data_IF_251586067928
#
_entry.id   IF_251586067928
#
_cell.length_a   1.000
_cell.length_b   1.000
_cell.length_c   1.000
_cell.angle_alpha   90.00
_cell.angle_beta   90.00
_cell.angle_gamma   90.00
#
_symmetry.space_group_name_H-M   'P 1'
#
loop_
_entity.id
_entity.type
_entity.pdbx_description
1 polymer ?
#
# COMPACT_ATOMS: atom_id res chain seq x y z
N UNK A 1 7.27 14.86 -17.42
CA UNK A 1 7.10 15.44 -16.31
C UNK A 1 7.27 13.65 -15.89
N UNK A 2 8.22 13.62 -14.49
CA UNK A 2 8.39 11.59 -13.83
C UNK A 2 7.19 11.22 -13.94
N UNK A 3 6.82 9.80 -14.22
CA UNK A 3 5.71 9.40 -13.61
C UNK A 3 5.65 8.67 -12.34
N UNK A 4 6.68 8.65 -11.95
CA UNK A 4 7.45 7.29 -10.28
C UNK A 4 8.36 8.57 -9.64
N UNK A 5 7.62 8.93 -8.08
CA UNK A 5 8.76 9.41 -7.62
C UNK A 5 9.19 8.56 -6.64
N UNK A 6 10.60 8.24 -6.49
CA UNK A 6 11.09 7.18 -5.63
C UNK A 6 12.02 8.14 -4.77
N UNK A 7 11.44 7.81 -3.35
CA UNK A 7 12.10 8.41 -2.28
C UNK A 7 12.46 7.40 -1.33
N UNK A 8 14.22 7.44 -0.74
CA UNK A 8 14.57 6.14 0.06
C UNK A 8 14.97 7.12 1.28
N UNK A 9 14.82 6.79 2.03
CA UNK A 9 14.95 7.54 3.57
C UNK A 9 16.55 7.31 3.94
N UNK A 10 17.60 6.56 3.44
CA UNK A 10 19.07 7.02 3.32
C UNK A 10 19.90 6.13 2.11
N UNK A 11 21.10 6.69 1.93
CA UNK A 11 21.65 6.52 0.92
C UNK A 11 22.30 5.52 1.06
N UNK A 12 22.46 4.72 2.29
CA UNK A 12 22.96 3.61 2.46
C UNK A 12 21.95 2.55 2.30
N UNK A 13 20.87 2.51 1.63
CA UNK A 13 19.74 1.60 1.17
C UNK A 13 20.55 1.14 -0.69
N UNK A 14 21.12 1.73 -1.04
CA UNK A 14 21.56 1.20 -1.79
C UNK A 14 21.43 0.25 -3.00
N UNK A 15 22.02 -0.67 -2.07
CA UNK A 15 21.93 -2.02 -2.52
C UNK A 15 20.37 -2.40 -2.90
N UNK A 16 19.36 -1.60 -2.03
CA UNK A 16 17.72 -2.01 -2.37
C UNK A 16 17.24 -0.92 -3.62
N UNK A 17 18.17 -0.03 -3.47
CA UNK A 17 17.19 1.15 -4.75
C UNK A 17 17.54 0.67 -6.32
N UNK A 18 19.00 0.21 -6.13
CA UNK A 18 19.65 0.31 -7.36
C UNK A 18 18.77 -0.50 -8.09
N UNK A 19 18.65 -2.01 -7.87
CA UNK A 19 17.82 -2.79 -8.88
C UNK A 19 16.19 -2.17 -9.14
N UNK A 20 15.83 -1.74 -8.29
CA UNK A 20 14.60 -0.85 -8.72
C UNK A 20 14.67 0.32 -9.80
N UNK A 21 15.94 1.08 -9.65
CA UNK A 21 16.30 2.31 -10.59
C UNK A 21 16.40 1.73 -12.12
N UNK A 22 17.18 0.52 -12.18
CA UNK A 22 17.78 -0.39 -13.15
C UNK A 22 16.60 -0.99 -13.85
N UNK A 23 15.25 -1.52 -12.77
CA UNK A 23 13.94 -2.13 -13.76
C UNK A 23 13.29 -1.10 -14.26
N UNK A 24 13.17 0.62 -13.96
CA UNK A 24 12.17 1.36 -14.57
C UNK A 24 13.15 2.24 -15.40
N UNK A 25 14.86 2.26 -16.16
CA UNK A 25 15.31 2.21 -17.08
C UNK A 25 15.23 1.52 -18.32
N UNK A 26 15.49 0.05 -17.88
CA UNK A 26 15.06 -1.00 -18.77
C UNK A 26 13.88 -1.08 -19.36
N UNK A 27 12.59 -0.53 -18.27
CA UNK A 27 11.24 -0.48 -18.49
C UNK A 27 10.52 0.85 -19.79
N UNK A 28 11.84 1.65 -19.76
CA UNK A 28 12.18 3.07 -19.86
C UNK A 28 10.59 3.88 -19.36
N UNK A 29 10.73 3.59 -17.80
CA UNK A 29 9.95 4.07 -17.08
C UNK A 29 10.02 5.52 -16.37
N UNK A 30 9.69 6.77 -16.69
CA UNK A 30 10.52 8.24 -16.23
C UNK A 30 9.96 7.71 -14.33
N UNK A 31 10.78 8.23 -13.90
CA UNK A 31 11.47 8.50 -12.34
C UNK A 31 11.80 10.01 -12.09
N UNK A 32 11.13 10.14 -11.09
CA UNK A 32 12.28 11.55 -10.30
C UNK A 32 12.99 10.77 -8.78
N UNK A 33 14.13 10.11 -8.37
CA UNK A 33 14.85 9.76 -6.93
C UNK A 33 15.38 10.85 -6.36
N UNK A 34 15.00 10.93 -4.94
CA UNK A 34 15.20 11.50 -3.92
C UNK A 34 15.85 10.75 -2.31
N UNK A 35 16.65 11.25 -1.93
CA UNK A 35 16.87 10.52 -0.59
C UNK A 35 16.33 11.58 0.41
N UNK A 36 15.22 11.16 0.92
CA UNK A 36 14.50 12.65 2.07
C UNK A 36 14.34 11.28 3.01
N UNK A 37 14.47 11.71 4.30
CA UNK A 37 14.13 10.92 5.48
C UNK A 37 13.13 11.57 6.02
N UNK A 38 11.72 10.92 6.71
CA UNK A 38 10.68 10.72 7.80
C UNK A 38 11.08 11.79 8.85
N UNK A 39 12.40 11.36 9.23
CA UNK A 39 12.98 11.86 10.91
C UNK A 39 13.68 12.78 11.12
N UNK A 40 14.45 13.03 9.33
CA UNK A 40 15.94 13.75 9.39
C UNK A 40 15.22 15.23 8.55
N UNK A 41 14.17 14.97 7.25
CA UNK A 41 14.25 15.92 6.47
C UNK A 41 12.79 15.94 6.35
N UNK A 42 11.95 16.16 7.70
CA UNK A 42 10.57 15.88 7.07
C UNK A 42 9.66 17.01 6.79
N UNK A 43 10.38 18.14 6.55
CA UNK A 43 10.08 19.63 5.40
C UNK A 43 9.93 19.52 4.38
N UNK A 44 11.24 18.83 3.99
CA UNK A 44 11.84 18.78 2.58
C UNK A 44 11.33 17.22 1.62
N UNK A 45 10.76 16.36 2.77
CA UNK A 45 9.87 15.27 1.95
C UNK A 45 9.07 16.14 1.70
N UNK A 46 7.81 16.61 2.88
CA UNK A 46 6.32 17.05 2.72
C UNK A 46 6.29 18.23 1.33
N UNK A 47 7.08 18.67 1.28
CA UNK A 47 7.49 19.30 -0.13
C UNK A 47 7.69 18.60 -1.83
N UNK A 48 8.50 17.59 -1.24
CA UNK A 48 8.83 16.86 -2.35
C UNK A 48 7.56 16.18 -2.73
N UNK A 49 6.16 15.81 -1.93
CA UNK A 49 5.70 15.26 -2.35
C UNK A 49 4.83 15.78 -2.50
N UNK A 50 4.15 16.60 -1.96
CA UNK A 50 3.24 18.05 -2.20
C UNK A 50 3.30 18.21 -3.64
N UNK A 51 4.38 18.61 -4.02
CA UNK A 51 4.90 19.68 -5.54
C UNK A 51 4.86 18.43 -6.06
N UNK A 52 4.75 16.99 -6.19
CA UNK A 52 4.86 16.05 -7.32
C UNK A 52 3.42 16.17 -7.95
N UNK A 53 4.13 15.81 -9.50
CA UNK A 53 3.14 15.63 -10.06
C UNK A 53 2.86 14.03 -10.82
N UNK A 54 4.03 13.01 -9.78
CA UNK A 54 4.40 11.80 -10.10
C UNK A 54 2.91 11.09 -9.86
N UNK A 55 2.50 10.24 -11.19
CA UNK A 55 1.37 9.09 -10.74
C UNK A 55 1.50 8.11 -9.67
N UNK A 56 2.75 7.77 -8.96
CA UNK A 56 3.27 6.58 -8.78
C UNK A 56 4.25 6.84 -7.30
N UNK A 57 4.29 6.59 -6.37
CA UNK A 57 5.07 7.05 -5.29
C UNK A 57 5.65 5.90 -5.25
N UNK A 58 7.24 5.75 -5.14
CA UNK A 58 7.68 4.16 -4.53
C UNK A 58 8.56 5.08 -3.02
N UNK A 59 8.47 4.15 -1.97
CA UNK A 59 8.83 4.82 -0.73
C UNK A 59 10.01 3.59 -0.16
N UNK A 60 11.03 3.88 0.02
CA UNK A 60 11.75 2.81 0.61
C UNK A 60 12.94 3.07 1.82
N UNK A 61 12.45 2.31 3.14
CA UNK A 61 13.09 2.70 4.32
C UNK A 61 12.86 1.54 4.98
N UNK A 62 14.20 1.50 6.22
CA UNK A 62 14.07 0.08 6.82
C UNK A 62 13.81 1.21 8.52
N UNK A 63 14.25 -0.12 9.84
CA UNK A 63 13.77 0.18 11.18
C UNK A 63 12.79 0.94 11.05
N UNK A 64 11.96 1.64 11.94
CA UNK A 64 10.79 2.19 12.04
C UNK A 64 10.76 2.39 10.23
N UNK A 65 10.48 2.14 9.70
CA UNK A 65 10.21 2.63 8.72
C UNK A 65 8.56 3.45 7.99
N UNK A 66 9.08 4.80 8.71
CA UNK A 66 7.44 5.69 8.95
C UNK A 66 7.25 6.18 7.55
N UNK A 67 8.75 6.10 6.80
CA UNK A 67 8.41 7.20 5.59
C UNK A 67 7.35 6.40 4.35
N UNK A 68 6.93 5.34 3.59
CA UNK A 68 5.58 5.70 3.60
C UNK A 68 4.47 5.87 4.26
N UNK A 69 3.99 5.57 5.33
CA UNK A 69 3.43 6.25 6.09
C UNK A 69 2.95 7.67 6.02
N UNK A 70 4.23 8.78 6.78
CA UNK A 70 4.33 9.75 6.28
C UNK A 70 4.38 10.26 4.96
N UNK A 71 4.54 9.82 3.48
CA UNK A 71 4.21 9.86 2.35
C UNK A 71 2.75 9.99 2.14
N UNK A 72 2.05 8.80 2.40
CA UNK A 72 0.36 8.26 2.17
C UNK A 72 -0.37 9.72 2.96
N UNK A 73 0.17 10.30 4.05
CA UNK A 73 -0.32 10.77 4.89
C UNK A 73 -0.95 12.32 4.20
N UNK A 74 0.06 12.48 3.10
CA UNK A 74 0.40 14.17 2.17
C UNK A 74 0.14 13.73 0.82
N UNK A 75 -0.64 12.33 0.68
CA UNK A 75 -1.27 12.55 -1.22
C UNK A 75 -2.38 10.89 -1.61
N UNK A 76 -2.87 11.70 -1.89
CA UNK A 76 -4.15 10.64 -2.76
C UNK A 76 -3.84 9.39 -3.72
N UNK A 77 -2.27 9.91 -4.68
CA UNK A 77 -1.31 8.80 -5.36
C UNK A 77 -0.92 7.65 -4.42
N UNK A 78 -1.21 6.23 -4.93
CA UNK A 78 -0.66 5.22 -4.51
C UNK A 78 0.42 5.32 -4.08
N UNK A 79 0.65 4.83 -3.11
CA UNK A 79 2.31 4.78 -2.12
C UNK A 79 2.68 3.38 -2.70
N UNK A 80 3.91 2.71 -2.69
CA UNK A 80 4.15 1.33 -2.60
C UNK A 80 5.39 1.49 -1.87
N UNK A 81 5.45 0.82 -0.79
CA UNK A 81 6.27 0.52 0.58
C UNK A 81 7.53 -0.27 0.07
N UNK A 82 8.74 -0.09 0.15
CA UNK A 82 9.56 -0.96 -0.10
C UNK A 82 10.81 -1.50 0.95
N UNK A 83 10.08 -1.95 2.12
CA UNK A 83 10.89 -2.22 3.36
C UNK A 83 12.38 -2.64 2.76
N UNK A 84 13.09 -1.83 3.95
CA UNK A 84 14.56 -2.44 3.63
C UNK A 84 15.21 -3.17 5.16
N UNK A 85 15.42 -4.07 4.37
CA UNK A 85 16.39 -5.19 5.33
C UNK A 85 17.56 -4.31 6.52
N UNK A 86 17.09 -4.55 8.04
CA UNK A 86 18.43 -4.00 8.51
C UNK A 86 18.28 -5.32 9.88
N UNK A 87 17.86 -4.43 10.84
CA UNK A 87 17.75 -5.65 11.80
C UNK A 87 16.27 -6.28 12.00
N UNK A 88 16.16 -7.61 12.98
CA UNK A 88 15.64 -8.41 12.56
C UNK A 88 14.88 -9.29 11.02
N UNK A 89 15.92 -9.11 10.51
CA UNK A 89 16.08 -9.33 9.02
C UNK A 89 14.63 -8.81 7.92
N UNK A 90 14.37 -7.32 8.47
CA UNK A 90 13.57 -6.61 8.08
C UNK A 90 12.14 -6.44 8.53
N UNK A 91 11.81 -7.22 9.40
CA UNK A 91 10.41 -7.39 9.87
C UNK A 91 9.80 -6.13 10.39
N UNK A 92 10.99 -5.27 11.22
CA UNK A 92 10.33 -3.99 11.65
C UNK A 92 10.38 -3.25 10.67
N UNK A 93 10.78 -2.93 9.77
CA UNK A 93 10.42 -2.29 8.59
C UNK A 93 9.24 -2.46 7.78
N UNK A 94 9.40 -3.88 7.64
CA UNK A 94 7.73 -4.30 6.70
C UNK A 94 6.63 -4.10 7.98
N UNK A 95 6.19 -4.65 8.75
CA UNK A 95 5.17 -3.90 9.88
C UNK A 95 5.53 -2.57 10.09
N UNK A 96 5.95 -2.08 10.20
CA UNK A 96 5.88 -0.11 10.17
C UNK A 96 5.14 0.29 8.56
N UNK A 97 5.47 -0.60 7.84
CA UNK A 97 4.77 -0.06 6.33
C UNK A 97 3.97 -0.73 5.89
N UNK A 98 3.15 -1.92 6.56
CA UNK A 98 2.14 -2.42 5.93
C UNK A 98 1.29 -2.18 6.44
N UNK A 99 1.06 -2.31 8.23
CA UNK A 99 0.28 -2.25 8.66
C UNK A 99 -0.07 -0.73 9.47
N UNK A 100 -0.39 0.20 8.24
CA UNK A 100 -0.94 1.48 8.57
C UNK A 100 -2.31 1.64 8.95
N UNK A 101 -2.72 2.81 9.67
CA UNK A 101 -4.52 2.68 10.42
C UNK A 101 -5.61 2.59 8.97
N UNK A 102 -6.66 2.50 9.54
CA UNK A 102 -7.78 2.63 8.41
C UNK A 102 -7.57 3.92 7.40
N UNK A 103 -8.08 3.99 6.62
CA UNK A 103 -8.29 5.36 6.12
C UNK A 103 -7.08 5.93 5.27
N UNK A 104 -5.71 5.74 5.62
CA UNK A 104 -4.34 5.42 4.89
C UNK A 104 -3.32 4.59 4.47
N UNK A 105 -4.04 3.88 3.36
CA UNK A 105 -3.08 2.54 2.80
C UNK A 105 -1.96 3.24 2.58
N UNK A 106 -0.63 1.78 2.36
CA UNK A 106 0.32 1.66 1.75
C UNK A 106 0.25 0.17 1.25
N UNK A 107 1.11 0.36 -0.41
CA UNK A 107 0.96 -0.92 -0.65
C UNK A 107 2.33 -1.63 -0.35
N UNK A 108 2.72 -2.58 0.29
CA UNK A 108 4.04 -2.97 0.66
C UNK A 108 4.58 -4.14 -0.10
N UNK A 109 5.57 -4.22 -1.48
CA UNK A 109 6.30 -5.41 -1.48
C UNK A 109 7.73 -6.30 -0.24
N UNK A 110 7.03 -7.71 -0.37
CA UNK A 110 8.52 -7.63 0.28
C UNK A 110 9.72 -7.07 0.79
N UNK A 111 10.73 -7.65 1.88
CA UNK A 111 11.53 -7.02 2.36
C UNK A 111 12.46 -7.25 1.14
N UNK A 112 13.13 -6.25 0.97
CA UNK A 112 13.98 -5.50 -0.12
C UNK A 112 13.47 -5.91 -1.60
N UNK A 113 12.10 -6.51 -1.96
CA UNK A 113 11.56 -6.55 -3.00
C UNK A 113 11.38 -5.72 -4.26
N UNK A 114 12.61 -4.78 -4.45
CA UNK A 114 12.47 -3.41 -5.17
C UNK A 114 12.25 -3.53 -6.24
N UNK A 115 13.07 -4.66 -6.95
CA UNK A 115 12.51 -4.98 -8.55
C UNK A 115 10.65 -5.25 -8.59
N UNK A 116 10.51 -6.06 -7.83
CA UNK A 116 8.82 -6.21 -7.81
C UNK A 116 7.89 -5.19 -7.50
N UNK A 117 8.30 -4.10 -6.75
CA UNK A 117 7.53 -2.88 -6.29
C UNK A 117 8.18 -1.74 -7.87
N UNK A 118 8.83 -2.36 -8.49
CA UNK A 118 8.93 -1.27 -9.83
C UNK A 118 8.52 -2.54 -11.23
N UNK A 119 7.99 -3.16 -10.90
CA UNK A 119 6.83 -4.61 -11.89
C UNK A 119 5.69 -3.97 -11.68
N UNK A 120 5.09 -3.75 -10.50
CA UNK A 120 4.03 -3.40 -10.03
C UNK A 120 3.63 -2.03 -10.69
N UNK A 121 4.24 -1.08 -10.56
CA UNK A 121 4.68 0.13 -10.96
C UNK A 121 4.43 0.38 -12.10
N UNK A 122 5.16 -0.27 -13.03
CA UNK A 122 4.73 -0.38 -14.80
C UNK A 122 3.78 -0.89 -15.37
N UNK A 123 3.35 -1.62 -14.59
CA UNK A 123 1.84 -2.50 -14.78
C UNK A 123 0.94 -1.64 -14.60
N UNK A 124 0.81 -1.00 -13.59
CA UNK A 124 -0.37 -0.12 -12.89
C UNK A 124 0.15 1.40 -14.04
N UNK A 125 1.10 1.42 -14.44
CA UNK A 125 1.21 2.78 -15.54
C UNK A 125 0.46 2.48 -16.85
N UNK A 126 0.07 1.32 -17.12
CA UNK A 126 -0.79 1.05 -17.75
C UNK A 126 -2.43 1.35 -17.91
N UNK A 127 -2.61 1.19 -16.75
CA UNK A 127 -4.28 1.25 -16.00
C UNK A 127 -4.77 0.58 -15.90
N UNK A 128 -5.81 0.28 -15.47
CA UNK A 128 -6.75 -0.67 -15.06
C UNK A 128 -8.29 -0.05 -14.94
N UNK A 129 -9.09 -1.64 -15.35
CA UNK A 129 -10.62 -1.36 -16.03
C UNK A 129 -11.38 -1.38 -14.78
N UNK A 130 -11.21 -2.25 -14.29
CA UNK A 130 -11.79 -2.58 -12.35
C UNK A 130 -11.54 -3.78 -11.47
N UNK A 131 -12.19 -3.41 -10.59
CA UNK A 131 -11.41 -4.17 -9.43
C UNK A 131 -12.21 -5.80 -8.96
N UNK A 132 -11.68 -6.73 -8.87
CA UNK A 132 -12.15 -7.92 -8.84
C UNK A 132 -11.70 -8.51 -7.30
N UNK A 133 -13.00 -8.88 -6.39
CA UNK A 133 -12.52 -9.53 -4.59
C UNK A 133 -12.72 -10.48 -4.97
N UNK A 134 -11.65 -11.07 -4.43
CA UNK A 134 -11.29 -12.71 -4.52
C UNK A 134 -11.41 -13.32 -3.23
N UNK A 135 -12.46 -14.27 -3.04
CA UNK A 135 -12.69 -15.28 -2.08
C UNK A 135 -12.02 -16.37 -1.76
N UNK A 136 -11.19 -17.28 -1.27
CA UNK A 136 -10.26 -18.26 -1.37
C UNK A 136 -11.42 -19.30 -0.40
N UNK A 137 -11.42 -20.02 -0.80
CA UNK A 137 -12.19 -21.76 -0.35
C UNK A 137 -11.57 -22.06 0.76
N UNK A 138 -12.00 -22.12 1.96
CA UNK A 138 -11.36 -22.06 3.67
C UNK A 138 -11.15 -21.25 3.86
N UNK A 139 -11.29 -19.79 3.77
CA UNK A 139 -10.76 -18.69 4.63
C UNK A 139 -11.48 -18.63 5.54
N UNK A 140 -11.03 -18.26 6.62
CA UNK A 140 -11.99 -18.59 7.85
C UNK A 140 -12.88 -16.38 8.02
N UNK A 141 -14.07 -16.81 8.24
CA UNK A 141 -14.80 -15.65 8.10
C UNK A 141 -14.05 -14.11 9.02
N UNK A 142 -14.09 -13.73 8.09
CA UNK A 142 -13.68 -11.94 8.71
C UNK A 142 -14.35 -10.96 8.31
N UNK A 143 -14.16 -9.60 9.02
CA UNK A 143 -14.46 -8.48 8.70
C UNK A 143 -14.60 -7.96 7.19
N UNK A 144 -12.74 -8.33 6.99
CA UNK A 144 -11.71 -7.82 5.84
C UNK A 144 -12.56 -7.68 4.39
N UNK A 145 -13.41 -8.93 4.11
CA UNK A 145 -14.30 -8.57 2.55
C UNK A 145 -15.33 -7.30 2.96
N UNK A 146 -16.10 -7.58 4.17
CA UNK A 146 -17.14 -6.83 4.11
C UNK A 146 -16.92 -5.31 4.21
N UNK A 147 -15.95 -4.98 4.79
CA UNK A 147 -15.13 -4.03 4.82
C UNK A 147 -14.79 -2.95 3.87
N UNK A 148 -14.02 -4.29 3.12
CA UNK A 148 -14.04 -3.63 1.27
C UNK A 148 -14.53 -3.60 0.75
N UNK A 149 -15.97 -4.13 0.39
CA UNK A 149 -17.19 -3.66 -0.65
C UNK A 149 -17.54 -2.61 -0.25
N UNK A 150 -17.92 -2.51 1.58
CA UNK A 150 -18.67 -0.92 1.99
C UNK A 150 -18.03 0.20 1.19
N UNK A 151 -16.83 0.15 1.41
CA UNK A 151 -15.24 1.12 1.36
C UNK A 151 -15.68 1.77 -0.15
N UNK A 152 -15.42 -0.13 -1.43
CA UNK A 152 -15.58 0.49 -2.82
C UNK A 152 -17.30 0.76 -3.10
N UNK A 153 -18.52 0.52 -2.42
CA UNK A 153 -19.54 1.27 -2.40
C UNK A 153 -19.53 2.75 -2.13
N UNK A 154 -19.27 3.03 -0.96
CA UNK A 154 -18.72 4.48 -0.47
C UNK A 154 -18.25 5.46 -1.76
N UNK A 155 -17.23 4.41 -2.54
CA UNK A 155 -16.08 5.72 -3.09
C UNK A 155 -16.45 5.40 -4.79
N UNK A 156 -17.91 4.97 -4.91
CA UNK A 156 -18.76 4.79 -5.91
C UNK A 156 -18.08 3.63 -7.42
N UNK A 157 -16.89 2.83 -6.85
CA UNK A 157 -16.46 1.57 -7.69
C UNK A 157 -17.37 0.61 -7.76
N UNK A 158 -17.13 0.43 -9.36
CA UNK A 158 -17.70 -1.07 -9.37
C UNK A 158 -16.36 -2.43 -9.24
N UNK A 159 -17.39 -2.90 -8.43
CA UNK A 159 -16.23 -4.30 -8.32
C UNK A 159 -16.87 -6.04 -9.08
N UNK A 160 -16.30 -6.85 -9.20
CA UNK A 160 -16.29 -8.27 -9.84
C UNK A 160 -15.97 -8.96 -8.53
N UNK A 161 -17.25 -10.11 -8.39
CA UNK A 161 -16.19 -11.41 -7.31
C UNK A 161 -15.85 -12.60 -8.41
N UNK A 162 -14.58 -12.89 -7.67
CA UNK A 162 -14.39 -14.41 -8.04
C UNK A 162 -13.89 -15.56 -6.62
N UNK A 163 -13.96 -16.73 -6.92
CA UNK A 163 -13.36 -17.47 -5.88
C UNK A 163 -12.68 -18.22 -6.15
N UNK A 164 -11.64 -18.36 -5.66
CA UNK A 164 -10.51 -19.29 -5.74
C UNK A 164 -9.23 -18.45 -7.18
N UNK A 165 -9.78 -17.19 -7.32
CA UNK A 165 -9.19 -16.94 -9.13
C UNK A 165 -7.54 -17.25 -9.11
N UNK A 166 -7.23 -17.29 -10.79
CA UNK A 166 -5.95 -17.22 -10.64
C UNK A 166 -5.65 -16.09 -11.61
N UNK A 167 -6.11 -14.78 -11.36
CA UNK A 167 -5.82 -13.40 -11.64
C UNK A 167 -5.39 -13.30 -13.12
N UNK A 168 -6.27 -13.91 -13.74
CA UNK A 168 -6.10 -14.39 -15.60
C UNK A 168 -5.99 -12.90 -16.49
N UNK A 169 -6.56 -11.68 -15.74
CA UNK A 169 -6.98 -10.47 -16.57
C UNK A 169 -5.99 -9.21 -15.44
N UNK A 170 -4.93 -9.14 -16.85
CA UNK A 170 -3.46 -7.91 -16.10
C UNK A 170 -4.08 -6.47 -15.93
N UNK A 171 -5.54 -6.53 -16.94
CA UNK A 171 -6.00 -4.78 -16.93
C UNK A 171 -6.94 -4.68 -15.49
N UNK A 172 -7.11 -5.92 -14.31
CA UNK A 172 -7.63 -5.74 -13.38
C UNK A 172 -7.23 -5.53 -12.31
N UNK A 173 -7.65 -5.30 -11.19
CA UNK A 173 -7.10 -5.29 -10.01
C UNK A 173 -7.62 -6.34 -9.04
N UNK A 174 -7.29 -7.52 -8.47
CA UNK A 174 -7.48 -8.10 -7.85
C UNK A 174 -7.08 -7.49 -6.34
N UNK A 175 -8.34 -7.84 -5.07
CA UNK A 175 -7.54 -8.13 -4.03
C UNK A 175 -8.10 -9.63 -3.61
N UNK A 176 -6.90 -9.36 -2.91
CA UNK A 176 -7.23 -11.23 -2.72
C UNK A 176 -7.07 -11.28 -1.20
N UNK A 177 -8.39 -11.97 -0.59
CA UNK A 177 -8.63 -12.11 1.19
C UNK A 177 -8.16 -13.72 0.96
N UNK A 178 -7.06 -13.92 1.98
CA UNK A 178 -6.85 -15.24 2.15
C UNK A 178 -6.55 -14.98 3.66
N UNK A 179 -6.56 -16.46 4.14
CA UNK A 179 -6.12 -16.62 5.72
C UNK A 179 -4.46 -16.46 5.26
N UNK A 180 -3.94 -15.77 6.51
CA UNK A 180 -2.48 -15.68 6.66
C UNK A 180 -1.71 -16.94 6.38
N UNK A 181 -2.35 -17.98 7.18
CA UNK A 181 -1.23 -19.19 6.57
C UNK A 181 -1.45 -19.88 5.29
N UNK A 182 -2.27 -19.70 4.12
CA UNK A 182 -2.13 -20.08 3.04
C UNK A 182 -1.37 -19.15 2.24
N UNK A 183 -1.72 -17.70 2.71
CA UNK A 183 -1.43 -16.38 1.25
C UNK A 183 0.38 -16.91 1.23
N UNK A 184 1.36 -17.59 1.63
CA UNK A 184 1.98 -18.04 0.80
C UNK A 184 2.61 -18.66 -0.26
N UNK A 185 1.02 -19.18 -0.73
CA UNK A 185 0.48 -20.27 -1.71
C UNK A 185 -0.18 -19.72 -2.97
N UNK A 186 -0.59 -18.16 -2.90
CA UNK A 186 -0.67 -17.46 -4.33
C UNK A 186 -0.29 -18.07 -5.13
N UNK A 187 -0.90 -18.13 -5.86
CA UNK A 187 -0.32 -18.21 -7.41
C UNK A 187 0.68 -17.15 -7.81
N UNK A 188 1.41 -16.74 -8.75
CA UNK A 188 2.13 -16.30 -9.48
C UNK A 188 1.14 -15.30 -11.01
N UNK A 189 1.49 -14.18 -11.02
CA UNK A 189 0.85 -13.12 -12.07
C UNK A 189 1.63 -12.44 -12.33
N UNK A 190 1.01 -11.95 -14.02
CA UNK A 190 1.38 -10.67 -14.47
C UNK A 190 0.54 -9.39 -13.66
N UNK A 191 -0.98 -10.03 -13.48
CA UNK A 191 -2.01 -9.10 -13.11
C UNK A 191 -1.43 -8.61 -11.53
N UNK A 192 -2.25 -6.98 -11.00
CA UNK A 192 -1.81 -6.34 -9.86
C UNK A 192 -2.88 -7.31 -9.13
N UNK A 193 -2.21 -7.79 -7.71
CA UNK A 193 -3.01 -8.15 -6.48
C UNK A 193 -2.47 -7.67 -5.65
N UNK A 194 -3.94 -7.27 -5.19
CA UNK A 194 -3.79 -6.47 -3.36
C UNK A 194 -3.81 -7.24 -2.31
N UNK A 195 -3.21 -7.92 -1.74
CA UNK A 195 -3.06 -9.43 -0.73
C UNK A 195 -3.35 -8.75 0.36
N UNK A 196 -4.90 -8.95 1.28
CA UNK A 196 -5.46 -8.60 2.26
C UNK A 196 -5.30 -9.87 3.07
N UNK A 197 -4.59 -10.55 3.64
CA UNK A 197 -4.13 -11.45 4.70
C UNK A 197 -5.53 -11.01 5.99
N UNK A 198 -5.95 -12.21 5.92
CA UNK A 198 -6.97 -12.26 6.98
C UNK A 198 -6.91 -13.61 8.51
N UNK A 199 -7.22 -13.06 9.61
CA UNK A 199 -7.39 -13.84 10.47
C UNK A 199 -8.14 -13.45 12.04
N UNK A 200 -8.70 -14.25 12.39
CA UNK A 200 -9.90 -13.76 13.36
C UNK A 200 -9.24 -13.10 14.84
N UNK A 201 -8.33 -14.10 15.14
CA UNK A 201 -7.41 -13.07 16.06
C UNK A 201 -5.94 -13.28 15.76
N UNK A 202 -5.08 -12.28 16.05
CA UNK A 202 -3.85 -12.26 15.64
C UNK A 202 -2.62 -12.14 16.98
N UNK A 203 -1.70 -12.86 17.20
CA UNK A 203 -0.94 -12.77 18.43
C UNK A 203 0.79 -12.23 17.02
N UNK A 204 1.73 -12.14 18.27
CA UNK A 204 3.27 -11.83 18.04
C UNK A 204 3.53 -12.65 16.95
N UNK A 205 3.66 -14.00 17.09
CA UNK A 205 3.85 -14.69 16.60
C UNK A 205 3.45 -14.96 14.64
N UNK A 206 2.47 -14.44 14.42
CA UNK A 206 2.20 -14.20 13.54
C UNK A 206 2.44 -13.36 12.42
N UNK A 207 3.39 -11.91 13.39
CA UNK A 207 4.55 -11.36 12.18
C UNK A 207 5.16 -11.85 11.67
N UNK A 208 6.07 -12.96 11.81
CA UNK A 208 6.80 -13.90 11.07
C UNK A 208 6.48 -14.59 10.06
N UNK A 209 5.20 -15.05 10.34
CA UNK A 209 4.18 -15.67 9.27
C UNK A 209 4.30 -15.04 7.61
N UNK A 210 3.36 -13.21 8.15
CA UNK A 210 3.39 -12.35 7.43
C UNK A 210 4.32 -12.18 6.95
N UNK A 211 5.74 -11.75 7.57
CA UNK A 211 6.53 -12.05 6.41
C UNK A 211 6.77 -12.71 5.65
N UNK A 212 7.39 -13.83 6.05
CA UNK A 212 7.44 -15.20 5.26
C UNK A 212 6.52 -15.35 4.01
N UNK A 213 4.79 -15.01 4.25
CA UNK A 213 4.28 -14.52 2.79
C UNK A 213 4.19 -13.75 2.12
N UNK A 214 5.03 -12.56 2.49
CA UNK A 214 5.07 -11.48 1.81
C UNK A 214 6.20 -11.66 0.42
N UNK A 215 6.37 -12.69 0.05
CA UNK A 215 7.31 -12.66 -0.73
C UNK A 215 7.43 -12.08 -2.47
N UNK A 216 6.25 -11.81 -2.93
CA UNK A 216 5.03 -11.46 -3.75
C UNK A 216 4.04 -10.84 -3.85
N UNK A 217 3.25 -10.13 -4.71
CA UNK A 217 2.21 -9.38 -4.81
C UNK A 217 2.46 -7.92 -3.56
N UNK A 218 1.23 -7.03 -3.98
CA UNK A 218 1.16 -6.07 -3.01
C UNK A 218 0.90 -6.42 -1.97
N UNK A 219 0.64 -5.97 -1.12
CA UNK A 219 -0.08 -6.02 0.64
C UNK A 219 -0.47 -5.03 1.26
N UNK A 220 -1.68 -5.03 1.85
CA UNK A 220 -1.83 -4.22 3.15
C UNK A 220 -2.17 -4.97 3.98
N UNK A 221 -1.76 -4.32 5.24
CA UNK A 221 -1.73 -4.80 6.70
C UNK A 221 -2.67 -5.78 6.77
N UNK A 222 -2.75 -6.51 7.97
CA UNK A 222 -3.67 -7.85 7.98
C UNK A 222 -4.77 -7.17 8.72
N UNK A 223 -5.63 -8.10 7.87
CA UNK A 223 -7.09 -7.57 8.25
C UNK A 223 -7.42 -5.64 7.71
N UNK A 224 -6.88 -5.45 7.19
CA UNK A 224 -7.01 -4.01 6.20
C UNK A 224 -7.84 -3.89 5.42
N UNK A 225 -8.90 -4.45 4.95
CA UNK A 225 -10.10 -4.64 4.24
C UNK A 225 -10.16 -3.23 3.52
N UNK A 226 -10.51 -2.20 4.35
CA UNK A 226 -10.53 -0.70 3.70
C UNK A 226 -9.85 -0.01 3.22
N UNK A 227 -8.73 -0.52 3.52
CA UNK A 227 -7.27 0.07 2.93
C UNK A 227 -6.78 -0.56 1.33
N UNK A 228 -7.28 -1.95 1.39
CA UNK A 228 -7.31 -2.37 0.26
C UNK A 228 -8.08 -1.88 -0.88
N UNK A 229 -9.51 -1.68 -0.25
CA UNK A 229 -10.27 -0.94 -1.19
C UNK A 229 -9.40 0.49 -1.61
N UNK A 230 -9.49 1.15 -1.14
CA UNK A 230 -8.72 2.63 -1.29
C UNK A 230 -7.47 2.36 -2.07
N UNK A 231 -6.53 1.97 -1.73
CA UNK A 231 -5.53 1.52 -2.30
C UNK A 231 -6.21 1.06 -4.13
N UNK A 232 -6.88 0.21 -4.02
CA UNK A 232 -7.22 -0.15 -5.44
C UNK A 232 -7.79 1.01 -6.27
N UNK A 233 -8.67 2.14 -5.34
CA UNK A 233 -8.96 3.12 -5.99
C UNK A 233 -7.79 4.17 -5.96
N UNK A 234 -6.68 4.18 -5.48
CA UNK A 234 -5.43 5.15 -5.55
C UNK A 234 -4.93 4.71 -7.20
N UNK A 235 -5.18 3.27 -6.95
CA UNK A 235 -4.07 2.98 -8.16
C UNK A 235 -5.24 2.95 -10.29
N UNK A 236 -6.37 3.15 -9.74
CA UNK A 236 -7.23 3.19 -10.41
C UNK A 236 -7.38 4.94 -10.80
N UNK A 237 -7.05 5.69 -9.98
CA UNK A 237 -6.94 7.36 -9.96
C UNK A 237 -5.58 7.56 -10.64
N UNK A 238 -5.05 6.89 -11.54
CA UNK A 238 -3.73 7.35 -12.08
C UNK A 238 -4.17 8.62 -13.29
N UNK A 239 -5.50 8.59 -13.67
CA UNK A 239 -5.86 9.42 -14.42
C UNK A 239 -6.81 10.98 -13.37
N UNK A 240 -6.74 11.11 -12.37
CA UNK A 240 -7.60 11.79 -11.61
C UNK A 240 -9.34 11.83 -11.45
N UNK A 241 -9.86 10.34 -11.91
CA UNK A 241 -11.34 10.68 -12.13
C UNK A 241 -11.64 10.19 -10.57
N UNK A 242 -10.83 9.96 -9.89
CA UNK A 242 -11.53 9.62 -8.65
C UNK A 242 -10.95 10.92 -7.38
N UNK A 243 -9.68 11.54 -7.48
CA UNK A 243 -9.63 12.63 -6.78
C UNK A 243 -10.01 12.98 -5.70
N UNK A 244 -10.98 13.71 -6.55
CA UNK A 244 -12.28 14.71 -5.59
C UNK A 244 -12.82 13.73 -4.44
N UNK A 245 -13.20 12.59 -5.02
CA UNK A 245 -13.84 11.40 -3.59
C UNK A 245 -12.22 11.12 -2.60
N UNK A 246 -11.10 10.76 -3.02
CA UNK A 246 -10.10 10.78 -2.20
C UNK A 246 -9.85 11.48 -1.69
N UNK A 247 -9.92 12.71 -1.88
CA UNK A 247 -9.52 14.10 -1.12
C UNK A 247 -10.96 14.19 -0.21
N UNK A 248 -11.97 14.02 -0.17
CA UNK A 248 -12.73 14.16 0.45
C UNK A 248 -12.94 13.15 1.71
N UNK A 249 -12.76 12.13 1.18
CA UNK A 249 -12.20 10.62 2.37
C UNK A 249 -11.30 10.90 3.47
N UNK A 250 -10.21 11.79 2.77
CA UNK A 250 -8.88 11.94 3.66
C UNK A 250 -9.20 13.38 4.56
N UNK A 251 -10.26 14.44 3.97
CA UNK A 251 -10.50 15.68 4.85
C UNK A 251 -11.74 14.85 6.32
N UNK A 252 -12.46 13.95 5.97
CA UNK A 252 -13.55 13.49 6.67
C UNK A 252 -12.81 12.77 7.59
N UNK A 253 -11.79 12.10 7.19
CA UNK A 253 -10.69 11.35 8.58
C UNK A 253 -10.08 12.13 9.23
N UNK A 254 -9.67 13.36 8.84
CA UNK A 254 -8.98 14.09 9.64
C UNK A 254 -9.74 15.43 10.54
N UNK A 255 -11.38 15.78 10.01
CA UNK A 255 -12.13 16.19 10.53
C UNK A 255 -12.58 15.34 12.07
N UNK A 256 -13.24 13.91 12.08
CA UNK A 256 -13.13 12.91 13.15
C UNK A 256 -12.20 12.96 13.88
N UNK A 257 -10.98 13.10 13.67
CA UNK A 257 -10.29 12.86 14.32
C UNK A 257 -9.70 14.27 15.53
N UNK A 258 -9.88 15.62 14.52
CA UNK A 258 -9.94 16.93 15.51
C UNK A 258 -11.01 17.15 16.27
N UNK A 259 -12.31 16.03 15.82
CA UNK A 259 -13.34 16.15 16.80
C UNK A 259 -13.18 15.18 17.96
N UNK A 260 -12.65 14.61 18.06
CA UNK A 260 -12.05 13.15 19.02
C UNK A 260 -11.09 13.95 19.99
N UNK A 261 -10.61 15.04 19.17
CA UNK A 261 -9.56 15.46 20.45
C UNK A 261 -10.30 16.59 21.49
N UNK A 262 -10.99 17.16 20.57
CA UNK A 262 -11.82 18.20 21.49
C UNK A 262 -12.48 17.84 22.05
N UNK A 263 -13.46 16.52 21.98
CA UNK A 263 -14.26 15.78 22.65
C UNK A 263 -13.80 15.10 24.24
N UNK A 264 -12.67 14.85 24.13
CA UNK A 264 -11.55 14.51 25.06
C UNK A 264 -11.22 15.73 25.90
N UNK A 265 -10.42 16.68 24.97
CA UNK A 265 -10.32 18.07 26.08
C UNK A 265 -11.33 17.89 26.87
N UNK A 266 -12.53 18.10 26.68
CA UNK A 266 -13.91 18.53 27.49
C UNK A 266 -13.90 17.91 28.47
N UNK A 267 -13.73 16.54 27.92
CA UNK A 267 -14.16 15.38 29.40
C UNK A 267 -13.10 15.64 30.61
N UNK A 268 -11.55 15.60 30.12
CA UNK A 268 -10.43 16.66 30.81
C UNK A 268 -11.03 17.54 31.51
N UNK A 269 -11.61 18.65 31.40
CA UNK A 269 -11.81 19.82 31.98
C UNK A 269 -12.78 19.77 32.79
N UNK A 270 -13.62 18.92 32.98
CA UNK A 270 -14.71 18.30 34.36
C UNK A 270 -14.46 17.59 34.79
#
# INVERSE_FOLDING_TARGET
MPEVLVVFGSASDANVFEPLLSEFQSSKTSFDFRVLSAHRTPKELEKAVVGSDAKIIVAGAGLSAALPGVIAAHTIRPVIAVPCGSTFHGLDAFLASVQTPSGIPVLSVGVAKSSEAAKHCVNALKGFSSVVLVERTGTESSAAPAKCEEKLNELGVKFEEETDSNYSDPKKIFIDFVQLEKAAALPETNATVIVCAVKGSSSASDSMEFLKAAGKHLWVGLNRGENAAIAAVELLNLNGKFDSVLDAERKNLREKLLESDKEIKNKLAK
#
